data_IF_704091993654
#
_entry.id   IF_704091993654
#
_cell.length_a   1.000
_cell.length_b   1.000
_cell.length_c   1.000
_cell.angle_alpha   90.00
_cell.angle_beta   90.00
_cell.angle_gamma   90.00
#
_symmetry.space_group_name_H-M   'P 1'
#
loop_
_entity.id
_entity.type
_entity.pdbx_description
1 polymer ?
#
# COMPACT_ATOMS: atom_id res chain seq x y z
N UNK A 1 -22.26 -43.78 -11.23
CA UNK A 1 -22.37 -43.29 -12.38
C UNK A 1 -22.79 -41.67 -12.60
N UNK A 2 -23.62 -41.19 -12.46
CA UNK A 2 -24.53 -40.24 -12.02
C UNK A 2 -23.36 -39.01 -11.20
N UNK A 3 -23.34 -39.50 -10.10
CA UNK A 3 -22.31 -38.83 -8.89
C UNK A 3 -20.84 -38.40 -9.82
N UNK A 4 -20.28 -39.45 -10.69
CA UNK A 4 -18.81 -39.49 -11.40
C UNK A 4 -19.07 -37.92 -12.04
N UNK A 5 -20.18 -38.43 -12.92
CA UNK A 5 -20.51 -37.08 -14.45
C UNK A 5 -20.69 -35.85 -13.54
N UNK A 6 -21.37 -35.77 -12.47
CA UNK A 6 -21.53 -34.61 -11.52
C UNK A 6 -20.22 -33.44 -10.89
N UNK A 7 -19.47 -34.61 -10.44
CA UNK A 7 -17.89 -34.21 -10.50
C UNK A 7 -17.55 -33.73 -11.61
N UNK A 8 -17.27 -34.36 -12.35
CA UNK A 8 -16.43 -34.07 -13.69
C UNK A 8 -17.12 -33.00 -14.23
N UNK A 9 -18.37 -32.33 -14.19
CA UNK A 9 -18.93 -31.10 -14.66
C UNK A 9 -18.45 -30.06 -13.74
N UNK A 10 -18.91 -30.19 -12.36
CA UNK A 10 -18.24 -29.44 -11.42
C UNK A 10 -16.62 -28.65 -11.47
N UNK A 11 -15.95 -29.73 -11.79
CA UNK A 11 -14.21 -29.40 -11.79
C UNK A 11 -14.05 -28.88 -13.15
N UNK A 12 -14.41 -29.24 -14.37
CA UNK A 12 -14.32 -28.86 -15.20
C UNK A 12 -15.03 -26.98 -15.85
N UNK A 13 -16.55 -26.70 -14.86
CA UNK A 13 -17.25 -25.57 -14.65
C UNK A 13 -15.83 -24.79 -14.17
N UNK A 14 -15.12 -25.27 -13.08
CA UNK A 14 -14.32 -24.63 -12.20
C UNK A 14 -13.16 -24.04 -12.55
N UNK A 15 -12.63 -24.93 -14.14
CA UNK A 15 -11.25 -25.11 -14.82
C UNK A 15 -11.75 -24.14 -15.25
N UNK A 16 -13.05 -23.66 -16.30
CA UNK A 16 -13.58 -22.34 -17.45
C UNK A 16 -13.65 -21.61 -16.73
N UNK A 17 -14.21 -21.29 -15.46
CA UNK A 17 -14.26 -20.09 -14.63
C UNK A 17 -13.12 -19.38 -13.97
N UNK A 18 -12.19 -20.26 -13.65
CA UNK A 18 -10.80 -19.90 -13.04
C UNK A 18 -9.81 -19.22 -14.17
N UNK A 19 -10.06 -20.16 -15.67
CA UNK A 19 -9.29 -19.53 -17.06
C UNK A 19 -9.86 -18.54 -17.78
N UNK A 20 -11.25 -18.12 -16.99
CA UNK A 20 -11.83 -16.48 -18.00
C UNK A 20 -11.19 -15.79 -17.25
N UNK A 21 -11.55 -15.99 -15.42
CA UNK A 21 -10.62 -14.85 -14.71
C UNK A 21 -9.42 -14.66 -15.16
N UNK A 22 -8.18 -15.62 -15.48
CA UNK A 22 -6.96 -15.11 -15.40
C UNK A 22 -6.93 -14.77 -16.66
N UNK A 23 -7.40 -14.55 -17.61
CA UNK A 23 -7.31 -14.40 -18.99
C UNK A 23 -8.18 -13.17 -18.55
N UNK A 24 -8.84 -12.67 -17.82
CA UNK A 24 -9.59 -10.96 -17.53
C UNK A 24 -8.68 -10.19 -16.89
N UNK A 25 -7.91 -10.79 -15.42
CA UNK A 25 -7.12 -10.19 -14.87
C UNK A 25 -6.22 -9.65 -15.76
N UNK A 26 -5.18 -10.39 -16.02
CA UNK A 26 -4.14 -9.79 -17.48
C UNK A 26 -4.23 -9.27 -17.99
N UNK A 27 -5.83 -8.92 -18.50
CA UNK A 27 -6.07 -7.72 -19.31
C UNK A 27 -6.17 -6.35 -18.34
N UNK A 28 -6.57 -6.68 -17.09
CA UNK A 28 -7.02 -6.00 -16.08
C UNK A 28 -5.69 -4.07 -16.08
N UNK A 29 -6.90 -2.67 -16.53
CA UNK A 29 -5.93 -1.74 -16.12
C UNK A 29 -4.94 -1.93 -15.06
N UNK A 30 -4.14 -0.82 -14.69
CA UNK A 30 -2.91 -0.76 -13.35
C UNK A 30 -4.08 -0.87 -12.40
N UNK A 31 -4.08 0.02 -11.86
CA UNK A 31 -5.31 0.74 -10.61
C UNK A 31 -6.68 -1.04 -10.31
N UNK A 32 -6.75 -1.37 -11.41
CA UNK A 32 -7.58 -2.62 -10.73
C UNK A 32 -6.84 -3.47 -10.49
N UNK A 33 -5.82 -4.42 -11.01
CA UNK A 33 -5.42 -5.11 -11.12
C UNK A 33 -4.22 -4.48 -9.69
N UNK A 34 -4.10 -3.12 -8.67
CA UNK A 34 -3.45 -2.94 -7.69
C UNK A 34 -4.45 -3.12 -6.60
N UNK A 35 -6.08 -3.10 -7.07
CA UNK A 35 -7.02 -2.77 -6.19
C UNK A 35 -7.43 -4.81 -5.71
N UNK A 36 -7.52 -5.38 -6.86
CA UNK A 36 -7.62 -6.63 -7.03
C UNK A 36 -6.63 -7.50 -5.73
N UNK A 37 -5.27 -7.18 -5.94
CA UNK A 37 -4.00 -7.40 -5.22
C UNK A 37 -3.80 -7.07 -3.98
N UNK A 38 -4.61 -5.46 -4.02
CA UNK A 38 -4.77 -5.84 -2.44
C UNK A 38 -6.22 -6.59 -1.35
N UNK A 39 -7.11 -6.33 -2.40
CA UNK A 39 -8.18 -7.13 -1.54
C UNK A 39 -8.11 -8.77 -1.37
N UNK A 40 -7.75 -8.79 -2.50
CA UNK A 40 -7.02 -10.46 -2.00
C UNK A 40 -6.04 -10.85 -1.23
N UNK A 41 -5.17 -9.92 -0.98
CA UNK A 41 -3.94 -9.80 0.32
C UNK A 41 -5.05 -9.59 1.75
N UNK A 42 -5.84 -8.57 1.81
CA UNK A 42 -6.95 -8.01 2.96
C UNK A 42 -8.20 -9.78 3.18
N UNK A 43 -8.11 -10.10 1.73
CA UNK A 43 -9.21 -11.96 2.53
C UNK A 43 -8.17 -12.99 2.65
N UNK A 44 -7.13 -13.03 2.40
CA UNK A 44 -5.93 -14.11 2.85
C UNK A 44 -5.65 -13.54 4.59
N UNK A 45 -5.33 -12.59 4.27
CA UNK A 45 -4.98 -12.49 5.90
C UNK A 45 -6.34 -12.69 7.17
N UNK A 46 -7.69 -12.03 6.63
CA UNK A 46 -9.07 -13.11 7.36
C UNK A 46 -9.14 -14.11 7.74
N UNK A 47 -8.44 -15.02 6.04
CA UNK A 47 -8.97 -16.64 6.23
C UNK A 47 -8.06 -17.18 6.54
N UNK A 48 -7.07 -17.05 7.29
CA UNK A 48 -5.80 -17.41 8.27
C UNK A 48 -6.57 -18.23 9.15
N UNK A 49 -7.23 -19.63 8.90
CA UNK A 49 -7.41 -20.62 9.70
C UNK A 49 -6.66 -21.48 9.97
N UNK A 50 -6.68 -21.84 11.63
CA UNK A 50 -5.67 -22.66 12.27
C UNK A 50 -6.73 -24.01 12.22
N UNK A 51 -6.33 -24.92 11.38
CA UNK A 51 -7.30 -26.06 11.69
C UNK A 51 -6.40 -27.27 12.23
N UNK A 52 -6.49 -27.68 13.40
CA UNK A 52 -5.50 -28.76 13.97
C UNK A 52 -3.74 -28.97 14.25
N UNK A 53 -3.32 -27.39 14.24
CA UNK A 53 -2.23 -27.36 14.69
C UNK A 53 -1.05 -27.50 12.84
N UNK A 54 -2.21 -27.46 12.27
CA UNK A 54 -1.59 -27.43 10.98
C UNK A 54 -2.30 -25.89 9.88
N UNK A 55 -0.93 -24.81 9.97
CA UNK A 55 -1.41 -23.64 9.09
C UNK A 55 -1.68 -24.00 8.13
N UNK A 56 -2.78 -24.01 7.72
CA UNK A 56 -4.11 -24.91 7.01
C UNK A 56 -3.77 -23.73 5.69
N UNK A 57 -3.69 -24.53 4.24
CA UNK A 57 -3.22 -23.91 2.98
C UNK A 57 -4.36 -22.63 2.86
N UNK A 58 -3.54 -21.50 2.49
CA UNK A 58 -3.88 -20.26 2.25
C UNK A 58 -4.98 -20.39 0.92
N UNK A 59 -6.05 -20.88 1.22
CA UNK A 59 -7.60 -21.22 0.35
C UNK A 59 -7.55 -19.75 -0.76
N UNK A 60 -7.70 -18.60 -0.59
CA UNK A 60 -7.35 -17.86 -1.76
C UNK A 60 -6.29 -17.67 -2.51
N UNK A 61 -6.65 -17.63 -3.83
CA UNK A 61 -5.16 -17.63 -4.61
C UNK A 61 -4.59 -15.75 -4.47
N UNK A 62 -3.05 -15.76 -5.04
CA UNK A 62 -2.65 -14.53 -4.68
C UNK A 62 -3.08 -14.38 -6.46
N UNK A 63 -3.57 -12.85 -6.46
CA UNK A 63 -3.54 -12.11 -7.66
C UNK A 63 -2.52 -10.73 -8.05
N UNK A 64 -2.03 -10.57 -7.24
CA UNK A 64 -0.73 -9.72 -7.49
C UNK A 64 -0.13 -10.33 -8.24
N UNK A 65 -0.22 -9.41 -9.66
CA UNK A 65 1.25 -9.55 -11.15
C UNK A 65 1.76 -8.56 -10.62
N UNK A 66 2.94 -8.91 -11.51
CA UNK A 66 4.05 -8.17 -11.37
C UNK A 66 3.50 -6.57 -12.66
N UNK A 67 3.78 -5.24 -12.63
CA UNK A 67 3.44 -4.64 -13.16
C UNK A 67 4.37 -3.84 -14.05
N UNK A 68 4.38 -4.29 -15.45
CA UNK A 68 5.80 -3.00 -16.68
C UNK A 68 5.29 -1.78 -16.25
N UNK A 69 5.98 -0.79 -16.14
CA UNK A 69 6.16 0.80 -16.52
C UNK A 69 7.05 1.20 -17.09
N UNK A 70 6.94 2.03 -17.97
CA UNK A 70 7.99 3.32 -18.06
C UNK A 70 7.83 4.86 -17.49
N UNK A 71 9.02 4.84 -17.42
CA UNK A 71 8.54 6.08 -16.80
C UNK A 71 9.67 7.17 -16.63
N UNK A 72 9.21 8.37 -16.59
CA UNK A 72 7.98 9.11 -16.43
C UNK A 72 6.84 8.89 -17.27
N UNK A 73 5.64 8.60 -16.96
CA UNK A 73 4.45 8.56 -17.69
C UNK A 73 4.16 9.95 -18.03
N UNK A 74 3.06 10.39 -19.24
CA UNK A 74 3.00 11.48 -19.57
C UNK A 74 1.73 12.06 -18.37
N UNK A 75 1.25 11.25 -17.61
CA UNK A 75 0.17 11.92 -16.51
C UNK A 75 1.56 12.47 -15.55
N UNK A 76 2.61 12.10 -15.57
CA UNK A 76 3.48 12.77 -14.41
C UNK A 76 4.24 13.75 -14.73
N UNK A 77 4.43 13.48 -16.44
CA UNK A 77 5.00 15.49 -17.22
C UNK A 77 4.40 16.08 -16.79
N UNK A 78 3.11 16.40 -16.57
CA UNK A 78 1.84 17.09 -16.64
C UNK A 78 1.71 17.50 -15.44
N UNK A 79 2.42 16.94 -14.21
CA UNK A 79 2.30 17.26 -12.57
C UNK A 79 3.55 18.05 -12.61
N UNK A 80 4.89 17.86 -13.32
CA UNK A 80 5.75 18.24 -12.67
C UNK A 80 6.80 18.62 -14.06
N UNK A 81 7.14 20.06 -14.32
CA UNK A 81 7.67 20.60 -15.53
C UNK A 81 9.27 19.40 -16.03
N UNK A 82 9.73 18.87 -15.13
CA UNK A 82 11.20 18.27 -15.47
C UNK A 82 11.10 17.12 -15.71
N UNK A 83 11.33 16.39 -16.38
CA UNK A 83 11.47 14.65 -16.70
C UNK A 83 12.16 13.75 -15.60
N UNK A 84 13.23 14.30 -15.09
CA UNK A 84 13.78 13.76 -13.78
C UNK A 84 12.41 14.44 -12.59
N UNK A 85 11.99 14.95 -11.93
CA UNK A 85 10.92 15.02 -10.98
C UNK A 85 9.54 14.44 -11.32
N UNK A 86 9.56 14.51 -12.75
CA UNK A 86 8.07 13.52 -13.21
C UNK A 86 8.55 11.75 -12.82
N UNK A 87 10.22 11.75 -12.94
CA UNK A 87 10.81 10.30 -12.91
C UNK A 87 10.51 9.76 -11.43
N UNK A 88 10.46 10.59 -10.40
CA UNK A 88 11.02 10.43 -9.27
C UNK A 88 10.51 10.39 -8.46
N UNK A 89 9.11 11.06 -8.88
CA UNK A 89 7.71 11.36 -8.89
C UNK A 89 6.93 9.94 -8.71
N UNK A 90 6.60 9.72 -9.88
CA UNK A 90 6.39 8.21 -10.20
C UNK A 90 6.63 6.86 -9.57
N UNK A 91 8.14 6.95 -9.48
CA UNK A 91 8.90 5.80 -8.69
C UNK A 91 8.49 6.21 -7.00
N UNK A 92 8.63 7.00 -6.70
CA UNK A 92 7.83 7.70 -5.11
C UNK A 92 6.40 6.63 -5.11
N UNK A 93 5.74 7.05 -5.98
CA UNK A 93 4.24 6.67 -6.09
C UNK A 93 3.38 5.38 -6.04
N UNK A 94 4.70 4.27 -7.30
CA UNK A 94 5.12 3.11 -7.42
C UNK A 94 5.41 2.37 -6.19
N UNK A 95 6.70 2.96 -5.18
CA UNK A 95 7.00 2.69 -3.75
C UNK A 95 5.50 2.36 -2.60
N UNK A 96 5.04 3.91 -2.87
CA UNK A 96 3.95 3.73 -2.07
C UNK A 96 2.42 2.87 -2.32
N UNK A 97 2.70 3.03 -3.66
CA UNK A 97 1.37 1.83 -3.88
C UNK A 97 1.93 0.59 -4.03
N UNK A 98 3.03 0.04 -3.71
CA UNK A 98 3.24 -1.38 -3.86
C UNK A 98 2.98 -1.46 -2.14
N UNK A 99 3.87 -0.70 -1.26
CA UNK A 99 3.54 -0.43 -0.27
C UNK A 99 1.91 -0.72 0.59
N UNK A 100 0.65 0.08 -0.47
CA UNK A 100 -0.79 -0.17 -0.03
C UNK A 100 -1.21 -1.45 -0.60
N UNK A 101 -0.51 -2.05 -1.51
CA UNK A 101 -1.19 -2.98 -1.89
C UNK A 101 -0.99 -4.50 -1.23
N UNK A 102 0.44 -4.17 -0.34
CA UNK A 102 0.82 -5.38 0.59
C UNK A 102 0.20 -5.11 2.08
N UNK A 103 -1.28 -4.12 2.08
CA UNK A 103 -1.78 -3.82 3.49
C UNK A 103 -0.81 -3.19 3.93
N UNK A 104 0.13 -2.18 3.96
CA UNK A 104 0.89 -0.97 4.60
C UNK A 104 1.26 -1.60 5.84
N UNK A 105 1.88 -3.07 5.83
CA UNK A 105 2.76 -3.75 6.55
C UNK A 105 1.89 -4.15 8.29
N UNK A 106 0.80 -3.81 7.49
CA UNK A 106 -0.30 -4.19 9.25
C UNK A 106 -0.01 -5.76 9.39
N UNK A 107 0.39 -6.52 8.52
CA UNK A 107 0.57 -8.05 8.70
C UNK A 107 2.09 -8.49 8.76
N UNK A 108 2.56 -8.92 9.48
CA UNK A 108 4.29 -9.34 9.59
C UNK A 108 4.59 -10.29 8.37
N UNK A 109 3.57 -11.31 8.70
CA UNK A 109 4.32 -12.08 6.94
C UNK A 109 3.19 -12.28 6.25
N UNK A 110 3.26 -11.51 5.45
CA UNK A 110 2.10 -11.63 3.88
C UNK A 110 2.51 -12.62 3.24
N UNK A 111 3.25 -13.78 3.30
CA UNK A 111 3.51 -14.59 2.39
C UNK A 111 2.96 -16.00 2.75
N UNK A 112 3.04 -15.98 3.93
CA UNK A 112 3.00 -17.72 4.92
C UNK A 112 4.27 -18.58 4.55
N UNK A 113 4.44 -19.29 5.05
CA UNK A 113 5.01 -20.43 4.93
C UNK A 113 4.39 -21.38 3.97
N UNK A 114 4.68 -21.83 2.67
CA UNK A 114 4.47 -22.46 1.75
C UNK A 114 5.19 -24.07 1.74
N UNK A 115 4.39 -25.05 1.26
CA UNK A 115 5.07 -26.25 1.69
C UNK A 115 6.17 -26.95 0.33
N UNK A 116 6.63 -26.04 -0.73
CA UNK A 116 7.66 -26.16 -1.83
C UNK A 116 8.27 -24.59 -2.00
N UNK A 117 8.63 -24.04 -0.49
CA UNK A 117 9.82 -22.81 -0.51
C UNK A 117 9.19 -21.61 -0.37
N UNK A 118 9.71 -20.94 0.72
CA UNK A 118 9.41 -19.32 1.43
C UNK A 118 9.64 -18.68 0.38
N UNK A 119 8.86 -17.58 -0.76
CA UNK A 119 8.66 -16.66 -1.11
C UNK A 119 9.00 -15.10 -0.30
N UNK A 120 9.83 -14.90 0.02
CA UNK A 120 10.39 -13.70 1.21
C UNK A 120 9.76 -12.60 0.41
N UNK A 121 9.66 -12.37 -0.84
CA UNK A 121 9.42 -11.08 -1.67
C UNK A 121 8.79 -11.26 -3.11
N UNK A 122 8.18 -9.71 -3.31
CA UNK A 122 7.33 -10.17 -4.45
C UNK A 122 7.76 -8.71 -5.05
N UNK A 123 7.75 -9.05 -6.55
CA UNK A 123 7.84 -7.39 -7.60
C UNK A 123 6.67 -6.91 -7.72
N UNK A 124 6.42 -5.77 -6.88
CA UNK A 124 4.96 -5.25 -7.37
C UNK A 124 5.07 -4.50 -8.69
N UNK A 125 6.02 -3.89 -9.36
CA UNK A 125 6.53 -2.93 -10.09
C UNK A 125 8.18 -3.42 -11.13
N UNK A 126 7.63 -3.54 -12.51
CA UNK A 126 9.06 -3.58 -13.60
C UNK A 126 9.41 -2.01 -14.23
N UNK A 127 10.32 -1.32 -13.97
CA UNK A 127 10.13 0.24 -14.52
C UNK A 127 11.44 0.50 -15.53
N UNK A 128 11.08 0.71 -16.56
CA UNK A 128 12.71 1.24 -17.36
C UNK A 128 12.35 2.72 -17.18
N UNK A 129 13.67 3.46 -17.48
CA UNK A 129 13.46 5.04 -17.12
C UNK A 129 14.18 5.29 -18.28
N UNK A 130 12.85 6.50 -19.11
CA UNK A 130 12.97 7.45 -20.43
C UNK A 130 13.92 7.84 -20.64
N UNK A 131 14.66 7.94 -21.65
CA UNK A 131 16.11 8.22 -22.15
C UNK A 131 16.82 9.67 -22.14
N UNK A 132 14.91 10.59 -21.94
CA UNK A 132 14.94 12.02 -21.82
C UNK A 132 15.03 12.36 -20.60
N UNK A 133 15.62 11.68 -19.65
CA UNK A 133 15.42 11.82 -17.97
C UNK A 133 17.28 11.86 -18.01
N UNK A 134 17.29 12.93 -17.22
CA UNK A 134 19.39 12.63 -17.21
C UNK A 134 19.23 11.34 -15.72
N UNK A 135 20.62 10.55 -16.14
CA UNK A 135 20.98 9.68 -15.13
C UNK A 135 21.29 10.47 -13.64
N UNK A 136 20.94 9.60 -12.15
CA UNK A 136 20.70 10.51 -10.73
C UNK A 136 21.58 9.75 -10.10
N UNK A 137 21.68 9.99 -8.86
CA UNK A 137 22.60 9.21 -7.83
C UNK A 137 20.85 8.58 -7.07
N UNK A 138 21.11 7.55 -6.35
CA UNK A 138 20.37 7.38 -5.40
C UNK A 138 19.78 7.52 -4.40
N UNK A 139 21.33 8.83 -3.83
CA UNK A 139 21.00 9.64 -2.74
C UNK A 139 19.81 10.70 -2.90
N UNK A 140 20.30 11.31 -4.29
CA UNK A 140 19.17 12.42 -4.49
C UNK A 140 17.60 11.49 -5.05
N UNK A 141 17.67 10.35 -5.08
CA UNK A 141 16.19 10.24 -5.43
C UNK A 141 15.64 10.03 -3.72
N UNK A 142 16.58 8.86 -2.90
CA UNK A 142 16.14 9.09 -1.57
C UNK A 142 15.50 10.14 -0.37
N UNK A 143 16.77 11.43 -1.17
CA UNK A 143 16.32 12.78 -0.42
C UNK A 143 14.73 12.93 -1.08
N UNK A 144 14.46 12.89 -1.93
CA UNK A 144 13.57 13.03 -2.51
C UNK A 144 11.88 12.38 -2.18
N UNK A 145 12.31 11.10 -1.80
CA UNK A 145 11.14 10.32 -1.10
C UNK A 145 11.29 10.96 0.25
N UNK A 146 12.46 11.63 1.21
CA UNK A 146 12.27 11.76 2.93
C UNK A 146 11.43 13.49 2.48
N UNK A 147 12.04 14.24 1.57
CA UNK A 147 11.36 15.93 1.41
C UNK A 147 9.98 15.66 1.17
N UNK A 148 9.68 14.98 0.19
CA UNK A 148 8.27 14.72 -0.94
C UNK A 148 7.26 14.18 -0.17
N UNK A 149 6.32 15.18 0.68
CA UNK A 149 5.23 14.52 0.90
C UNK A 149 3.84 13.91 0.14
N UNK A 150 3.73 13.13 0.81
CA UNK A 150 2.70 12.35 -0.06
C UNK A 150 1.18 11.96 0.50
N UNK A 151 1.28 11.74 1.58
CA UNK A 151 -0.28 11.53 2.48
C UNK A 151 -0.47 12.77 4.06
N UNK A 152 -1.30 12.57 3.98
CA UNK A 152 -1.56 13.58 5.10
C UNK A 152 -2.62 12.71 6.03
N UNK A 153 -2.09 12.35 7.44
CA UNK A 153 -2.90 11.68 8.18
C UNK A 153 -4.28 11.58 8.90
N UNK A 154 -5.44 11.12 9.01
CA UNK A 154 -6.55 10.95 9.22
C UNK A 154 -6.17 11.03 11.32
N UNK A 155 -6.23 11.78 11.68
CA UNK A 155 -6.29 11.61 13.44
C UNK A 155 -7.14 11.26 13.87
N UNK A 156 -8.69 11.25 12.93
CA UNK A 156 -9.85 11.00 13.72
C UNK A 156 -9.68 9.42 14.44
N UNK A 157 -10.92 8.87 14.60
CA UNK A 157 -11.04 7.71 15.18
C UNK A 157 -11.30 6.67 13.71
N UNK A 158 -11.50 7.19 13.03
CA UNK A 158 -11.92 6.84 11.19
C UNK A 158 -13.17 5.77 11.57
N UNK A 159 -13.96 6.24 12.66
CA UNK A 159 -15.47 5.38 12.79
C UNK A 159 -16.25 5.36 11.27
N UNK A 160 -15.86 6.63 10.80
CA UNK A 160 -16.99 6.51 9.43
C UNK A 160 -15.91 6.29 8.12
N UNK A 161 -15.81 5.67 7.44
CA UNK A 161 -14.76 4.85 6.72
C UNK A 161 -14.21 5.72 5.14
N UNK A 162 -15.17 6.49 5.07
CA UNK A 162 -15.29 7.63 4.15
C UNK A 162 -14.73 8.82 4.53
N UNK A 163 -15.65 9.05 5.76
CA UNK A 163 -15.65 10.78 6.04
C UNK A 163 -14.72 11.41 7.00
N UNK A 164 -14.21 9.81 8.00
CA UNK A 164 -13.57 10.37 9.57
C UNK A 164 -14.56 10.50 10.10
N UNK A 165 -14.37 10.89 11.55
CA UNK A 165 -14.97 10.75 12.73
C UNK A 165 -14.58 9.92 13.99
N UNK A 166 -15.08 10.97 14.70
CA UNK A 166 -14.79 10.45 16.44
C UNK A 166 -15.51 9.43 16.77
N UNK A 167 -15.29 8.80 18.11
CA UNK A 167 -16.14 7.96 18.65
C UNK A 167 -16.01 8.57 20.15
N UNK A 168 -17.43 8.88 20.49
CA UNK A 168 -17.57 9.69 22.16
C UNK A 168 -19.09 9.15 22.06
N UNK A 169 -19.43 9.32 23.91
CA UNK A 169 -20.47 8.78 24.42
C UNK A 169 -21.97 9.95 23.90
N UNK A 170 -21.42 10.65 23.30
CA UNK A 170 -22.69 11.85 22.50
C UNK A 170 -22.00 12.56 21.87
N UNK A 171 -22.62 13.19 20.82
CA UNK A 171 -22.40 13.80 19.80
C UNK A 171 -22.93 15.40 19.90
N UNK A 172 -22.16 16.57 19.35
CA UNK A 172 -22.59 17.44 20.00
C UNK A 172 -23.52 17.83 18.83
N UNK A 173 -24.35 19.43 19.20
CA UNK A 173 -25.70 19.46 18.53
C UNK A 173 -25.19 19.75 16.98
N UNK A 174 -24.36 19.99 16.10
CA UNK A 174 -23.75 20.11 15.54
C UNK A 174 -23.49 19.26 14.49
N UNK A 175 -23.20 18.04 14.74
CA UNK A 175 -22.72 16.71 14.28
C UNK A 175 -23.79 15.85 14.41
N UNK A 176 -23.67 15.00 13.50
CA UNK A 176 -24.14 13.78 13.19
C UNK A 176 -23.86 12.50 13.47
N UNK A 177 -24.67 11.72 14.13
CA UNK A 177 -24.27 10.25 14.69
C UNK A 177 -24.35 9.37 13.46
N UNK A 178 -23.31 8.51 13.15
CA UNK A 178 -23.48 7.59 12.30
C UNK A 178 -23.64 5.63 12.89
N UNK A 179 -23.90 5.33 12.31
CA UNK A 179 -24.00 4.17 12.91
C UNK A 179 -22.34 3.61 12.03
N UNK A 180 -21.76 2.86 13.36
CA UNK A 180 -20.28 2.54 13.05
C UNK A 180 -20.25 1.24 14.28
N UNK A 181 -19.12 0.54 13.66
CA UNK A 181 -18.76 -0.89 14.44
C UNK A 181 -17.63 -0.71 14.96
N UNK A 182 -16.98 0.62 14.35
CA UNK A 182 -15.32 0.98 14.98
C UNK A 182 -15.18 0.90 16.18
N UNK A 183 -16.09 2.10 16.76
CA UNK A 183 -16.47 2.81 17.74
C UNK A 183 -15.93 1.74 19.11
N UNK A 184 -15.41 1.56 19.85
CA UNK A 184 -15.67 0.79 21.16
C UNK A 184 -16.79 0.79 22.01
N UNK A 185 -17.06 -0.43 22.94
CA UNK A 185 -17.87 -0.13 24.22
C UNK A 185 -16.67 0.27 25.18
N UNK A 186 -16.87 1.13 26.24
CA UNK A 186 -16.46 1.45 27.26
C UNK A 186 -17.35 1.89 28.43
N UNK A 187 -16.31 1.36 29.54
CA UNK A 187 -17.15 1.71 31.00
C UNK A 187 -17.04 2.57 31.66
N UNK A 188 -18.40 3.21 31.87
CA UNK A 188 -18.08 4.83 32.24
C UNK A 188 -19.41 4.24 33.30
N UNK A 189 -19.25 4.75 34.50
CA UNK A 189 -19.99 4.58 35.65
C UNK A 189 -20.65 3.14 36.05
N UNK A 190 -19.47 2.64 35.59
CA UNK A 190 -19.75 1.12 36.01
C UNK A 190 -21.07 0.57 34.87
N UNK A 191 -21.29 1.37 34.39
CA UNK A 191 -22.48 0.76 32.68
C UNK A 191 -21.62 0.71 31.51
N UNK A 192 -21.07 -0.78 30.77
CA UNK A 192 -20.94 -0.91 29.37
C UNK A 192 -21.42 0.12 28.64
N UNK A 193 -20.98 1.00 28.29
CA UNK A 193 -21.38 2.04 26.90
C UNK A 193 -21.06 1.66 25.60
N UNK A 194 -21.89 1.92 24.81
CA UNK A 194 -21.40 1.84 23.05
C UNK A 194 -21.15 2.94 22.95
N UNK A 195 -19.78 3.59 22.57
CA UNK A 195 -19.71 5.27 21.71
C UNK A 195 -20.08 4.91 20.41
N UNK A 196 -20.64 6.43 20.50
CA UNK A 196 -21.14 6.97 19.24
C UNK A 196 -20.48 7.50 17.73
N UNK A 197 -20.12 6.71 16.69
CA UNK A 197 -19.53 7.70 15.81
C UNK A 197 -19.89 9.12 15.66
N UNK A 198 -18.96 10.31 15.85
CA UNK A 198 -19.61 11.58 16.07
C UNK A 198 -18.91 12.15 14.19
N UNK A 199 -20.09 12.63 13.77
CA UNK A 199 -18.89 13.51 12.25
C UNK A 199 -20.28 15.11 12.09
N UNK A 200 -18.91 15.76 11.63
CA UNK A 200 -19.62 17.23 11.59
C UNK A 200 -19.42 16.56 10.04
N UNK A 201 -20.47 18.15 9.26
CA UNK A 201 -20.78 17.77 7.68
C UNK A 201 -19.38 18.31 6.84
N UNK A 202 -18.30 18.45 7.79
CA UNK A 202 -17.63 19.19 7.27
C UNK A 202 -15.82 18.36 7.48
N UNK A 203 -15.80 17.61 5.84
CA UNK A 203 -14.68 16.93 5.97
C UNK A 203 -13.09 16.87 6.34
N UNK A 204 -12.59 18.12 6.24
CA UNK A 204 -11.15 19.00 6.81
C UNK A 204 -11.51 18.24 8.64
N UNK A 205 -12.60 18.61 9.34
CA UNK A 205 -12.66 18.74 10.48
C UNK A 205 -12.55 17.31 10.83
N UNK A 206 -13.64 16.41 10.52
CA UNK A 206 -13.75 15.38 10.79
C UNK A 206 -12.53 14.04 10.36
N UNK A 207 -11.10 14.85 9.71
CA UNK A 207 -10.15 13.93 9.64
C UNK A 207 -8.79 14.72 10.56
N UNK A 208 -9.43 15.45 11.64
CA UNK A 208 -8.32 16.36 12.47
C UNK A 208 -7.82 17.22 12.17
N UNK A 209 -8.33 18.09 10.95
CA UNK A 209 -7.86 19.54 10.46
C UNK A 209 -8.42 20.27 10.55
N UNK A 210 -8.38 21.85 10.57
CA UNK A 210 -9.50 22.87 10.90
C UNK A 210 -9.35 23.71 9.28
N UNK A 211 -10.59 24.54 10.15
CA UNK A 211 -11.10 25.41 8.69
C UNK A 211 -10.79 26.77 8.74
N UNK A 212 -9.70 27.38 8.31
CA UNK A 212 -9.32 28.77 8.28
C UNK A 212 -9.23 29.28 6.43
N UNK A 213 -9.61 30.75 6.57
CA UNK A 213 -9.27 31.34 5.32
C UNK A 213 -7.79 31.37 5.51
N UNK A 214 -6.88 31.22 6.14
CA UNK A 214 -5.26 31.31 5.74
C UNK A 214 -4.68 30.53 7.29
N UNK A 215 -3.81 29.57 6.70
CA UNK A 215 -3.43 28.43 8.00
C UNK A 215 -2.06 29.29 8.24
N UNK A 216 -2.18 28.96 9.88
CA UNK A 216 -0.60 29.72 10.54
C UNK A 216 0.01 28.55 10.30
N UNK A 217 1.58 29.65 10.62
CA UNK A 217 2.76 28.59 11.05
C UNK A 217 3.02 27.26 11.14
N UNK A 218 2.31 26.65 12.29
CA UNK A 218 2.13 25.31 12.35
C UNK A 218 1.29 24.41 11.47
N UNK A 219 0.15 25.40 10.63
CA UNK A 219 -0.51 24.39 9.83
C UNK A 219 -0.16 24.18 8.31
N UNK A 220 -0.37 23.66 7.21
CA UNK A 220 -0.07 23.67 6.13
C UNK A 220 -1.25 23.24 5.32
N UNK A 221 -1.59 23.99 4.30
CA UNK A 221 -2.86 24.01 3.22
C UNK A 221 -2.85 22.77 2.96
N UNK A 222 -4.02 22.10 2.95
CA UNK A 222 -4.19 20.63 2.42
C UNK A 222 -5.26 20.62 1.53
N UNK A 223 -5.37 20.89 0.06
CA UNK A 223 -6.88 20.58 -0.68
C UNK A 223 -7.29 19.72 -1.09
N UNK A 224 -6.87 18.27 -0.34
CA UNK A 224 -7.31 16.96 -0.69
C UNK A 224 -8.88 16.80 0.21
N UNK A 225 -9.18 17.52 1.37
CA UNK A 225 -10.48 17.67 2.58
C UNK A 225 -11.43 19.03 1.73
N UNK A 226 -12.22 18.73 1.63
CA UNK A 226 -13.40 20.08 1.92
C UNK A 226 -13.76 20.91 3.38
N UNK A 227 -13.29 21.98 2.82
CA UNK A 227 -13.95 22.79 3.84
C UNK A 227 -15.49 23.41 3.45
N UNK A 228 -16.26 23.49 4.30
CA UNK A 228 -18.22 24.04 4.27
C UNK A 228 -18.46 25.31 4.10
N UNK A 229 -17.55 26.09 4.95
CA UNK A 229 -18.00 27.53 5.06
C UNK A 229 -17.17 28.43 3.59
N UNK A 230 -18.49 28.64 2.89
CA UNK A 230 -18.03 29.82 1.58
C UNK A 230 -16.58 29.46 0.61
N UNK A 231 -16.70 30.71 -0.16
CA UNK A 231 -15.67 30.78 -1.14
C UNK A 231 -14.69 31.16 -0.37
N UNK A 232 -12.98 30.52 0.23
CA UNK A 232 -12.16 31.35 1.03
C UNK A 232 -11.33 30.14 1.98
N UNK A 233 -12.21 29.47 2.95
CA UNK A 233 -12.35 28.93 3.63
C UNK A 233 -10.91 27.35 3.10
N UNK A 234 -9.62 27.37 3.41
CA UNK A 234 -8.94 26.13 3.61
C UNK A 234 -9.15 24.85 4.36
N UNK A 235 -8.35 23.62 4.23
CA UNK A 235 -8.21 22.76 4.65
C UNK A 235 -6.80 22.89 5.63
N UNK A 236 -6.78 23.24 7.17
CA UNK A 236 -5.18 23.57 7.30
C UNK A 236 -5.25 22.56 8.37
N UNK A 237 -3.77 21.62 8.34
CA UNK A 237 -3.57 20.37 9.07
C UNK A 237 -1.93 20.69 9.53
N UNK A 238 -2.09 20.52 10.77
CA UNK A 238 -0.42 20.01 11.17
C UNK A 238 0.58 19.94 10.37
N UNK A 239 1.65 20.55 10.76
CA UNK A 239 2.84 19.92 9.64
C UNK A 239 3.10 18.70 9.81
N UNK A 240 3.15 18.27 11.26
CA UNK A 240 3.39 17.05 11.43
C UNK A 240 2.54 15.59 10.92
N UNK A 241 1.61 15.96 11.06
CA UNK A 241 0.36 15.30 9.94
C UNK A 241 0.60 14.78 8.89
N UNK A 242 1.55 15.67 8.29
CA UNK A 242 1.96 15.26 6.81
C UNK A 242 3.23 14.20 6.78
N UNK A 243 2.48 13.02 6.48
CA UNK A 243 3.67 12.26 6.23
C UNK A 243 4.31 12.15 4.45
N UNK A 244 5.48 12.16 4.42
CA UNK A 244 6.60 12.09 3.14
C UNK A 244 6.23 10.45 2.76
N UNK A 245 7.17 10.14 1.92
CA UNK A 245 6.96 9.06 0.95
C UNK A 245 7.68 7.69 1.95
N UNK A 246 8.94 8.27 2.42
CA UNK A 246 9.07 7.61 3.58
C UNK A 246 8.46 7.93 4.95
N UNK A 247 8.18 8.80 5.34
CA UNK A 247 7.29 8.58 6.46
C UNK A 247 6.04 7.82 6.31
N UNK A 248 5.52 7.84 5.47
CA UNK A 248 4.15 6.95 5.14
C UNK A 248 4.72 5.36 5.45
N UNK A 249 5.85 5.04 4.03
CA UNK A 249 6.30 3.46 4.40
C UNK A 249 6.56 3.00 5.90
N UNK A 250 7.27 3.99 6.60
CA UNK A 250 7.70 3.58 7.75
C UNK A 250 7.08 3.56 9.38
N UNK A 251 5.76 4.96 9.07
CA UNK A 251 5.11 4.64 9.98
C UNK A 251 3.44 4.43 10.09
N UNK A 252 3.22 4.19 8.69
CA UNK A 252 1.59 4.20 8.66
C UNK A 252 0.97 3.33 8.33
N UNK A 253 -0.07 2.75 9.34
CA UNK A 253 -0.81 1.57 9.83
C UNK A 253 0.80 0.45 10.20
N UNK A 254 1.59 -0.08 9.84
CA UNK A 254 2.53 -0.87 10.01
C UNK A 254 3.93 -0.19 10.00
N UNK A 255 4.75 -0.63 10.59
CA UNK A 255 6.78 -0.80 10.58
C UNK A 255 6.90 -1.19 8.77
N UNK A 256 7.68 -0.51 8.52
CA UNK A 256 8.06 -0.81 7.57
C UNK A 256 9.76 0.32 6.88
N UNK A 257 10.34 0.10 5.79
CA UNK A 257 11.57 1.01 5.43
C UNK A 257 11.44 1.04 3.60
N UNK A 258 11.95 1.83 2.94
CA UNK A 258 11.77 2.17 1.69
C UNK A 258 13.70 1.87 1.85
N UNK A 259 14.27 0.72 0.80
CA UNK A 259 15.43 0.53 0.83
C UNK A 259 15.73 0.69 -0.86
N UNK A 260 16.91 1.78 -1.23
CA UNK A 260 17.35 1.95 -2.58
C UNK A 260 18.88 1.01 -2.78
N UNK A 261 19.04 0.00 -3.43
CA UNK A 261 20.08 -0.98 -3.78
C UNK A 261 20.64 -0.36 -4.75
N UNK A 262 20.46 0.52 -5.90
CA UNK A 262 21.07 0.88 -6.92
C UNK A 262 22.22 2.29 -6.58
N UNK A 263 24.13 2.58 -6.93
CA UNK A 263 24.51 3.90 -6.80
C UNK A 263 23.63 4.69 -7.51
N UNK A 264 23.12 4.31 -9.25
CA UNK A 264 22.59 5.23 -9.83
C UNK A 264 21.84 4.41 -10.77
N UNK A 265 20.93 5.42 -11.01
CA UNK A 265 19.85 5.11 -11.88
C UNK A 265 20.31 5.79 -13.62
N UNK A 266 19.96 4.43 -14.25
CA UNK A 266 20.70 4.84 -16.19
C UNK A 266 19.56 4.52 -16.83
N UNK A 267 19.02 5.80 -16.92
CA UNK A 267 17.85 6.21 -18.25
C UNK A 267 17.95 4.85 -19.34
N UNK A 268 17.31 4.35 -19.80
CA UNK A 268 17.20 3.20 -21.31
C UNK A 268 18.53 2.57 -20.97
N UNK A 269 19.19 1.96 -19.97
CA UNK A 269 19.98 1.23 -20.13
C UNK A 269 19.86 -0.26 -19.16
N UNK A 270 19.15 -0.06 -18.09
CA UNK A 270 18.19 -0.74 -17.19
C UNK A 270 16.71 -0.95 -16.66
N UNK A 271 16.65 -2.18 -16.31
CA UNK A 271 15.09 -2.46 -15.91
C UNK A 271 15.54 -2.36 -14.56
N UNK A 272 14.84 -1.70 -13.79
CA UNK A 272 14.64 -1.28 -12.55
C UNK A 272 13.64 -2.29 -11.70
N UNK A 273 13.47 -2.97 -10.57
CA UNK A 273 12.28 -3.25 -10.00
C UNK A 273 11.34 -2.33 -8.47
N UNK A 274 10.79 -2.64 -8.64
CA UNK A 274 10.40 -2.36 -6.73
C UNK A 274 9.47 -3.59 -6.22
N UNK A 275 9.74 -4.36 -4.90
CA UNK A 275 9.84 -5.28 -4.31
C UNK A 275 9.28 -4.96 -3.14
N UNK A 276 8.01 -5.83 -2.54
CA UNK A 276 7.76 -5.84 -1.04
C UNK A 276 8.43 -6.98 -0.46
N UNK A 277 9.13 -6.88 0.21
CA UNK A 277 10.03 -8.15 1.43
C UNK A 277 9.26 -8.17 2.31
N UNK A 278 8.88 -8.82 2.87
CA UNK A 278 7.00 -9.20 4.07
C UNK A 278 8.67 -9.51 5.08
N UNK A 279 8.29 -9.26 6.58
CA UNK A 279 8.89 -9.51 7.91
C UNK A 279 8.60 -10.80 7.97
N UNK A 280 10.06 -11.36 7.92
CA UNK A 280 9.93 -13.20 8.35
C UNK A 280 11.16 -13.57 9.30
N UNK A 281 10.29 -14.26 10.16
CA UNK A 281 11.42 -15.16 11.19
C UNK A 281 12.50 -15.45 10.61
N UNK A 282 13.08 -15.56 9.77
CA UNK A 282 13.82 -16.64 8.96
C UNK A 282 15.10 -15.62 7.91
N UNK A 283 14.95 -14.72 8.39
CA UNK A 283 16.30 -13.24 7.26
C UNK A 283 17.61 -13.61 7.71
N UNK A 284 17.76 -14.62 7.76
CA UNK A 284 19.27 -14.65 7.96
C UNK A 284 19.87 -15.29 6.30
N UNK A 285 19.57 -15.32 5.34
CA UNK A 285 19.36 -15.70 4.19
C UNK A 285 19.82 -14.09 3.34
N UNK A 286 19.12 -12.86 3.73
CA UNK A 286 18.65 -11.36 2.87
C UNK A 286 20.40 -10.85 3.69
N UNK A 287 20.54 -11.25 4.67
CA UNK A 287 22.54 -10.41 4.91
C UNK A 287 23.24 -11.02 3.74
N UNK A 288 23.36 -12.33 3.39
CA UNK A 288 24.22 -12.79 2.34
C UNK A 288 24.35 -12.20 1.37
N UNK A 289 23.09 -11.65 0.92
CA UNK A 289 22.82 -10.75 -0.57
C UNK A 289 23.11 -9.30 -0.65
N UNK A 290 22.49 -8.93 0.56
CA UNK A 290 23.13 -7.37 0.91
C UNK A 290 23.94 -7.55 1.54
N UNK A 291 24.59 -7.89 1.97
CA UNK A 291 25.76 -7.71 2.92
C UNK A 291 25.26 -7.19 4.35
N UNK A 292 26.43 -6.11 4.76
CA UNK A 292 25.94 -5.95 6.47
C UNK A 292 25.54 -4.41 6.53
N UNK A 293 25.24 -4.27 5.41
CA UNK A 293 24.67 -2.64 5.02
C UNK A 293 23.28 -2.95 4.93
N UNK A 294 22.61 -3.56 5.84
CA UNK A 294 20.78 -3.14 5.92
C UNK A 294 20.97 -2.42 7.23
N UNK A 295 20.65 -1.30 7.11
CA UNK A 295 20.60 -0.54 8.56
C UNK A 295 19.75 -0.52 9.83
N UNK A 296 18.80 -1.81 9.42
CA UNK A 296 17.50 -1.83 10.24
C UNK A 296 17.61 -3.10 10.97
N UNK A 297 17.62 -3.68 11.72
CA UNK A 297 17.34 -4.79 12.89
C UNK A 297 16.60 -5.88 11.64
N UNK A 298 17.18 -7.07 11.28
CA UNK A 298 16.29 -7.84 10.28
C UNK A 298 15.33 -8.53 9.54
N UNK A 299 15.23 -8.36 11.29
CA UNK A 299 13.11 -9.45 11.79
C UNK A 299 12.27 -8.36 12.59
N UNK A 300 12.55 -7.04 12.09
CA UNK A 300 12.05 -5.79 12.59
C UNK A 300 10.43 -5.22 11.92
N UNK A 301 11.11 -5.19 10.18
CA UNK A 301 10.03 -4.07 9.44
C UNK A 301 10.15 -4.86 8.61
N UNK A 302 9.11 -4.60 7.47
CA UNK A 302 8.79 -4.62 6.42
C UNK A 302 9.69 -3.94 5.20
N UNK A 303 9.51 -4.50 3.94
CA UNK A 303 10.56 -3.48 3.12
C UNK A 303 9.94 -3.28 1.68
N UNK A 304 10.06 -2.04 1.18
CA UNK A 304 10.18 -1.93 0.20
C UNK A 304 12.09 -1.60 -0.37
N UNK A 305 11.93 -2.25 -1.77
CA UNK A 305 12.78 -2.18 -2.14
C UNK A 305 13.34 -2.08 -4.02
N UNK A 306 13.82 -0.58 -3.94
CA UNK A 306 14.09 -0.47 -5.42
C UNK A 306 15.68 -0.92 -5.68
N UNK A 307 15.51 -1.48 -7.13
CA UNK A 307 16.74 -2.53 -6.69
C UNK A 307 16.79 -2.85 -9.00
N UNK A 308 18.21 -3.15 -9.44
CA UNK A 308 18.39 -3.11 -10.71
C UNK A 308 17.15 -4.95 -10.77
N UNK A 309 16.36 -5.30 -11.83
CA UNK A 309 15.66 -6.32 -12.04
C UNK A 309 16.56 -7.47 -11.98
N UNK A 310 17.67 -7.52 -12.80
CA UNK A 310 18.46 -8.90 -12.70
C UNK A 310 19.17 -9.21 -11.08
N UNK A 311 19.59 -8.30 -10.51
CA UNK A 311 19.82 -8.40 -8.43
C UNK A 311 18.95 -9.23 -7.92
N UNK A 312 17.18 -9.29 -8.49
CA UNK A 312 16.30 -9.72 -7.55
C UNK A 312 15.74 -11.22 -8.35
N UNK A 313 15.36 -11.44 -9.76
CA UNK A 313 14.56 -12.27 -10.04
C UNK A 313 15.15 -13.51 -9.76
N UNK A 314 16.37 -13.87 -9.05
CA UNK A 314 16.70 -14.88 -7.90
C UNK A 314 16.29 -15.15 -6.98
N UNK A 315 15.76 -14.52 -6.28
CA UNK A 315 15.31 -13.81 -4.72
C UNK A 315 14.17 -14.02 -4.55
N UNK A 316 13.54 -13.21 -5.75
CA UNK A 316 11.94 -12.61 -5.61
C UNK A 316 11.21 -13.37 -7.20
N UNK A 317 9.57 -13.52 -6.07
CA UNK A 317 8.86 -14.70 -6.74
C UNK A 317 8.11 -13.79 -8.14
N UNK A 318 8.62 -13.70 -9.70
CA UNK A 318 7.95 -13.49 -10.55
C UNK A 318 6.93 -14.02 -10.98
N UNK A 319 5.59 -13.94 -10.65
CA UNK A 319 4.78 -14.57 -11.54
C UNK A 319 4.87 -13.81 -12.54
N UNK A 320 4.93 -14.79 -13.96
CA UNK A 320 4.95 -15.18 -15.27
C UNK A 320 3.56 -14.64 -15.29
N UNK A 321 3.32 -13.59 -16.53
CA UNK A 321 1.86 -13.26 -17.00
C UNK A 321 1.25 -14.96 -17.22
N UNK A 322 -0.18 -15.11 -17.20
CA UNK A 322 -0.19 -16.69 -17.43
C UNK A 322 -0.97 -16.66 -18.98
N UNK A 323 -0.78 -15.73 -19.21
CA UNK A 323 -0.82 -15.25 -21.27
C UNK A 323 0.41 -15.86 -21.54
N UNK A 324 0.14 -17.12 -21.43
CA UNK A 324 0.92 -18.28 -22.49
C UNK A 324 1.05 -17.52 -23.50
N UNK A 325 2.25 -17.10 -24.19
CA UNK A 325 2.30 -17.06 -25.88
C UNK A 325 3.50 -17.58 -26.12
#
# INVERSE_FOLDING_TARGET
MKFLISICLLLFSTVVIIGIWNVGISRAEDPVSELLCRNFNAARTKTKVKVLDFNVINTVPRTCKTLEKEVPSEDYLEKEDKSLQAAMLEMSDLAARCWWMWLEGIEDDMFGTRWFGDDKCFICYTFDIKKDVDPFQASLFKKFLDDRVYITEDTSDMCNVNGGGWCREKCEDDERQIPSTRCPEEEIDGEIKQQLCCNKKVECINKGGICEDKCDSNYKEYPGWSCRGGEGEKCCIEKEDFLTYTGYVQSYMGEGAIIVSVDEFQPSKETYALSFISKTSNFGDLRRFFGNDVPYPEDAVNLIMVSKLKDVEKICSIEADVSGE
#
